data_IF_773096387545
#
_entry.id   IF_773096387545
#
_cell.length_a   1.000
_cell.length_b   1.000
_cell.length_c   1.000
_cell.angle_alpha   90.00
_cell.angle_beta   90.00
_cell.angle_gamma   90.00
#
_symmetry.space_group_name_H-M   'P 1'
#
loop_
_entity.id
_entity.type
_entity.pdbx_description
1 polymer ?
#
# COMPACT_ATOMS: atom_id res chain seq x y z
N UNK A 1 27.19 23.41 35.21
CA UNK A 1 26.51 21.95 35.68
C UNK A 1 25.19 21.53 35.78
N UNK A 2 24.13 22.19 36.63
CA UNK A 2 23.17 22.08 37.11
C UNK A 2 22.26 22.17 36.11
N UNK A 3 22.57 23.26 35.14
CA UNK A 3 21.51 23.14 33.75
C UNK A 3 22.17 22.34 33.32
N UNK A 4 22.90 21.56 32.99
CA UNK A 4 22.82 20.35 32.05
C UNK A 4 22.16 19.41 32.21
N UNK A 5 22.22 19.04 33.65
CA UNK A 5 21.77 17.68 34.24
C UNK A 5 19.94 17.93 34.50
N UNK A 6 19.46 19.57 34.17
CA UNK A 6 18.11 19.37 33.95
C UNK A 6 17.74 19.59 32.90
N UNK A 7 18.56 19.66 31.60
CA UNK A 7 18.29 19.62 30.61
C UNK A 7 18.05 18.19 29.99
N UNK A 8 18.97 17.15 31.00
CA UNK A 8 19.02 15.87 30.59
C UNK A 8 17.58 15.29 31.57
N UNK A 9 17.27 15.28 32.78
CA UNK A 9 16.30 15.32 33.03
C UNK A 9 14.92 15.81 32.36
N UNK A 10 14.60 16.72 31.77
CA UNK A 10 13.74 17.35 30.95
C UNK A 10 13.44 16.19 29.95
N UNK A 11 14.69 16.34 29.47
CA UNK A 11 14.51 15.52 27.96
C UNK A 11 14.34 14.34 27.90
N UNK A 12 14.59 13.34 28.91
CA UNK A 12 13.98 12.43 29.30
C UNK A 12 12.74 11.97 30.01
N UNK A 13 12.22 13.29 30.54
CA UNK A 13 10.53 13.22 30.96
C UNK A 13 9.97 13.39 29.18
N UNK A 14 9.88 14.18 28.92
CA UNK A 14 9.65 14.28 27.18
C UNK A 14 9.48 13.19 26.46
N UNK A 15 10.72 12.19 26.30
CA UNK A 15 10.64 11.18 25.44
C UNK A 15 9.40 9.93 26.19
N UNK A 16 9.74 10.24 27.40
CA UNK A 16 8.94 9.12 27.85
C UNK A 16 7.65 9.28 27.92
N UNK A 17 6.91 10.70 28.17
CA UNK A 17 5.73 11.07 27.80
C UNK A 17 4.81 10.92 26.85
N UNK A 18 6.22 11.50 25.37
CA UNK A 18 5.40 11.50 24.62
C UNK A 18 5.73 9.93 24.06
N UNK A 19 6.62 8.85 24.15
CA UNK A 19 6.16 7.54 24.01
C UNK A 19 5.07 7.23 24.60
N UNK A 20 4.60 7.39 25.97
CA UNK A 20 3.71 6.71 26.26
C UNK A 20 1.95 7.27 25.83
N UNK A 21 2.14 8.71 25.57
CA UNK A 21 1.04 9.30 24.57
C UNK A 21 1.11 8.45 23.56
N UNK A 22 1.57 8.46 22.70
CA UNK A 22 1.49 7.86 21.58
C UNK A 22 1.40 6.72 21.14
N UNK A 23 2.02 5.52 21.95
CA UNK A 23 1.83 4.14 21.82
C UNK A 23 0.65 3.16 23.23
N UNK A 24 0.40 4.51 23.94
CA UNK A 24 -0.86 3.54 25.22
C UNK A 24 -2.20 4.50 24.77
N UNK A 25 -1.59 6.11 24.42
CA UNK A 25 -2.56 6.92 25.22
C UNK A 25 -3.48 6.99 24.03
N UNK A 26 -2.85 7.00 22.91
CA UNK A 26 -3.77 7.02 21.16
C UNK A 26 -3.71 6.30 20.63
N UNK A 27 -4.86 5.50 20.72
CA UNK A 27 -5.01 4.51 19.25
C UNK A 27 -4.49 4.68 18.20
N UNK A 28 -4.02 4.99 17.64
CA UNK A 28 -3.59 5.28 16.24
C UNK A 28 -4.46 4.06 14.98
N UNK A 29 -5.02 4.94 14.24
CA UNK A 29 -6.20 4.31 13.52
C UNK A 29 -5.04 4.12 12.49
N UNK A 30 -4.86 2.81 11.56
CA UNK A 30 -3.73 2.62 10.83
C UNK A 30 -3.91 3.19 9.59
N UNK A 31 -3.29 4.14 9.10
CA UNK A 31 -3.61 4.46 7.75
C UNK A 31 -4.41 3.96 6.53
N UNK A 32 -4.80 2.58 6.67
CA UNK A 32 -5.44 2.19 5.29
C UNK A 32 -6.86 1.85 6.12
N UNK A 33 -7.28 2.55 7.53
CA UNK A 33 -8.73 2.30 7.89
C UNK A 33 -9.20 4.40 7.57
N UNK A 34 -7.95 4.93 7.99
CA UNK A 34 -8.51 6.68 7.69
C UNK A 34 -8.97 6.80 6.43
N UNK A 35 -7.39 6.28 5.55
CA UNK A 35 -7.84 6.38 4.12
C UNK A 35 -7.85 5.21 3.51
N UNK A 36 -9.05 4.60 3.83
CA UNK A 36 -10.20 3.58 3.03
C UNK A 36 -11.27 4.49 2.19
N UNK A 37 -10.80 5.28 0.91
CA UNK A 37 -11.90 5.39 0.49
C UNK A 37 -12.96 4.37 0.15
N UNK A 38 -14.01 4.54 0.23
CA UNK A 38 -14.70 4.00 -0.44
C UNK A 38 -14.72 3.29 -2.04
N UNK A 39 -13.98 2.27 -1.37
CA UNK A 39 -14.19 1.21 -3.02
C UNK A 39 -13.98 2.00 -4.07
N UNK A 40 -12.96 2.59 -4.91
CA UNK A 40 -12.82 2.28 -6.33
C UNK A 40 -12.97 1.21 -6.41
N UNK A 41 -13.81 0.17 -6.22
CA UNK A 41 -14.75 -0.62 -7.27
C UNK A 41 -14.94 0.01 -7.97
N UNK A 42 -14.00 0.63 -9.56
CA UNK A 42 -14.38 0.67 -10.45
C UNK A 42 -15.28 -0.79 -11.16
N UNK A 43 -16.42 -0.95 -11.22
CA UNK A 43 -17.48 -2.00 -11.31
C UNK A 43 -17.05 -3.11 -11.72
N UNK A 44 -17.33 -3.91 -11.26
CA UNK A 44 -17.02 -5.36 -11.77
C UNK A 44 -15.49 -5.75 -11.62
N UNK A 45 -15.10 -6.22 -10.12
CA UNK A 45 -13.60 -6.01 -10.33
C UNK A 45 -12.76 -7.69 -11.44
N UNK A 46 -13.71 -8.33 -12.03
CA UNK A 46 -13.23 -8.95 -13.33
C UNK A 46 -12.78 -8.33 -14.30
N UNK A 47 -13.60 -7.12 -14.20
CA UNK A 47 -13.70 -6.62 -15.83
C UNK A 47 -12.31 -5.61 -15.87
N UNK A 48 -12.00 -4.75 -15.43
CA UNK A 48 -10.32 -4.11 -14.84
C UNK A 48 -9.51 -4.44 -15.40
N UNK A 49 -9.17 -5.77 -15.34
CA UNK A 49 -7.85 -6.13 -15.88
C UNK A 49 -8.02 -6.71 -16.87
N UNK A 50 -9.11 -7.05 -18.10
CA UNK A 50 -9.12 -7.45 -19.18
C UNK A 50 -10.20 -7.06 -19.87
N UNK A 51 -11.60 -5.93 -19.37
CA UNK A 51 -11.92 -5.49 -20.29
C UNK A 51 -13.36 -6.45 -20.41
N UNK A 52 -14.52 -5.61 -20.85
CA UNK A 52 -15.81 -6.36 -20.85
C UNK A 52 -16.35 -7.34 -21.50
N UNK A 53 -15.88 -8.12 -22.45
CA UNK A 53 -15.34 -9.05 -23.40
C UNK A 53 -14.61 -10.43 -23.06
N UNK A 54 -13.65 -9.98 -22.09
CA UNK A 54 -12.94 -11.37 -22.18
C UNK A 54 -13.46 -12.55 -21.45
N UNK A 55 -12.99 -13.70 -22.52
CA UNK A 55 -13.82 -14.69 -22.22
C UNK A 55 -12.70 -15.86 -21.23
N UNK A 56 -11.99 -15.60 -20.97
CA UNK A 56 -10.99 -16.36 -19.98
C UNK A 56 -10.52 -17.28 -20.57
N UNK A 57 -10.69 -17.75 -22.15
CA UNK A 57 -10.05 -18.39 -22.67
C UNK A 57 -8.85 -18.32 -23.75
N UNK A 58 -7.25 -19.04 -23.42
CA UNK A 58 -6.08 -18.83 -24.35
C UNK A 58 -7.03 -19.38 -25.80
N UNK A 59 -6.86 -18.39 -26.81
CA UNK A 59 -7.89 -18.68 -28.00
C UNK A 59 -6.33 -19.83 -28.25
N UNK A 60 -7.48 -20.76 -28.93
CA UNK A 60 -6.57 -21.92 -29.83
C UNK A 60 -5.38 -21.16 -30.66
N UNK A 61 -4.80 -20.64 -30.91
CA UNK A 61 -3.48 -19.65 -31.22
C UNK A 61 -2.60 -19.47 -30.16
N UNK A 62 -2.94 -20.03 -29.05
CA UNK A 62 -1.48 -20.19 -28.82
C UNK A 62 -0.70 -21.01 -28.81
N UNK A 63 -0.63 -21.96 -29.86
CA UNK A 63 0.16 -22.95 -30.47
C UNK A 63 0.79 -22.14 -31.47
N UNK A 64 0.93 -21.34 -31.96
CA UNK A 64 1.27 -20.48 -33.13
C UNK A 64 2.31 -19.38 -33.32
N UNK A 65 2.24 -19.18 -31.38
CA UNK A 65 3.23 -17.94 -30.96
C UNK A 65 5.00 -18.47 -30.79
N UNK A 66 5.15 -20.32 -31.37
CA UNK A 66 6.09 -20.58 -30.85
C UNK A 66 6.90 -20.97 -32.57
N UNK A 67 6.38 -20.73 -33.30
CA UNK A 67 7.41 -20.11 -34.91
C UNK A 67 7.25 -19.24 -36.00
N UNK A 68 8.41 -18.57 -36.12
CA UNK A 68 8.29 -17.31 -37.29
C UNK A 68 8.50 -16.75 -37.01
N UNK A 69 10.09 -16.09 -36.49
CA UNK A 69 10.85 -14.87 -37.34
C UNK A 69 10.57 -14.94 -39.01
N UNK A 70 9.65 -14.17 -39.45
CA UNK A 70 10.32 -13.77 -40.82
C UNK A 70 9.67 -12.16 -40.82
N UNK A 71 10.66 -11.14 -41.85
CA UNK A 71 11.11 -10.67 -41.94
C UNK A 71 10.08 -9.77 -42.33
N UNK A 72 10.11 -7.97 -42.33
CA UNK A 72 8.89 -7.10 -43.51
C UNK A 72 9.52 -7.01 -44.85
N UNK A 73 8.60 -6.97 -45.51
CA UNK A 73 8.78 -6.33 -46.70
C UNK A 73 7.91 -4.97 -47.05
#
# INVERSE_FOLDING_TARGET
MGMILTGIVVSIAIALGAGYFLLSAQQQQPAWQVYSSESTRVGDPGHNLVGQNWTGEPGDNSTAAAGGEETPS
#
